data_IF_504930389077
#
_entry.id   IF_504930389077
#
_cell.length_a   1.000
_cell.length_b   1.000
_cell.length_c   1.000
_cell.angle_alpha   90.00
_cell.angle_beta   90.00
_cell.angle_gamma   90.00
#
_symmetry.space_group_name_H-M   'P 1'
#
loop_
_entity.id
_entity.type
_entity.pdbx_description
1 polymer ?
#
# COMPACT_ATOMS: atom_id res chain seq x y z
N UNK A 1 -19.08 -15.87 10.30
CA UNK A 1 -18.10 -15.31 9.24
C UNK A 1 -17.71 -14.09 9.65
N UNK A 2 -16.12 -14.08 10.19
CA UNK A 2 -15.48 -13.10 10.26
C UNK A 2 -15.52 -12.31 8.68
N UNK A 3 -15.99 -10.97 8.28
CA UNK A 3 -15.65 -10.57 7.52
C UNK A 3 -14.22 -9.36 6.76
N UNK A 4 -13.54 -9.56 8.01
CA UNK A 4 -12.41 -9.10 8.04
C UNK A 4 -11.31 -9.45 7.59
N UNK A 5 -10.17 -8.61 7.09
CA UNK A 5 -8.76 -9.54 6.24
C UNK A 5 -8.20 -9.19 7.34
N UNK A 6 -6.83 -10.54 7.68
CA UNK A 6 -5.93 -9.75 8.77
C UNK A 6 -4.93 -8.68 8.46
N UNK A 7 -4.21 -8.50 9.86
CA UNK A 7 -3.53 -7.05 9.07
C UNK A 7 -2.16 -7.34 8.72
N UNK A 8 -1.82 -8.51 8.20
CA UNK A 8 -0.58 -8.88 7.85
C UNK A 8 -0.84 -8.67 6.25
N UNK A 9 -2.07 -9.32 5.98
CA UNK A 9 -2.58 -9.03 4.21
C UNK A 9 -2.78 -8.42 4.05
N UNK A 10 -3.10 -6.98 4.98
CA UNK A 10 -3.61 -5.48 4.64
C UNK A 10 -2.28 -4.77 4.47
N UNK A 11 -1.01 -5.20 5.44
CA UNK A 11 0.34 -4.76 5.35
C UNK A 11 0.83 -5.17 3.57
N UNK A 12 0.14 -6.31 3.09
CA UNK A 12 0.51 -6.70 1.66
C UNK A 12 -0.15 -5.71 0.82
N UNK A 13 -0.89 -6.22 0.50
CA UNK A 13 -1.82 -5.34 -0.10
C UNK A 13 -1.72 -4.02 -0.51
N UNK A 14 -1.63 -2.94 0.56
CA UNK A 14 -2.08 -1.66 0.71
C UNK A 14 -0.85 -1.20 0.16
N UNK A 15 0.20 -1.47 0.40
CA UNK A 15 2.02 -0.85 0.08
C UNK A 15 1.72 -1.10 -1.69
N UNK A 16 1.34 -2.15 -2.40
CA UNK A 16 1.03 -2.43 -3.54
C UNK A 16 0.06 -1.32 -4.31
N UNK A 17 -0.61 -0.24 -3.79
CA UNK A 17 -1.47 0.27 -4.50
C UNK A 17 -0.51 1.75 -5.04
N UNK A 18 -1.55 2.39 -5.78
CA UNK A 18 -0.87 4.16 -6.26
C UNK A 18 -1.23 4.44 -5.50
N UNK A 19 -0.16 5.59 -5.41
CA UNK A 19 0.04 6.46 -3.92
C UNK A 19 -1.18 7.46 -3.93
N UNK A 20 -1.58 7.82 -4.87
CA UNK A 20 -3.36 8.96 -4.82
C UNK A 20 -4.20 7.87 -4.22
N UNK A 21 -3.98 6.37 -4.56
CA UNK A 21 -5.20 5.87 -3.42
C UNK A 21 -4.87 5.55 -2.39
N UNK A 22 -3.74 5.14 -1.57
CA UNK A 22 -3.27 5.55 -0.10
C UNK A 22 -3.43 6.16 0.13
N UNK A 23 -3.66 7.41 -0.29
CA UNK A 23 -3.77 9.08 0.27
C UNK A 23 -4.98 9.20 0.37
N UNK A 24 -6.03 8.81 -0.29
CA UNK A 24 -7.21 9.03 -0.23
C UNK A 24 -7.75 8.06 1.00
N UNK A 25 -7.09 7.02 1.43
CA UNK A 25 -8.04 5.45 2.36
C UNK A 25 -7.32 6.14 3.60
N UNK A 26 -6.66 7.35 3.59
CA UNK A 26 -6.13 7.81 5.21
C UNK A 26 -7.32 8.15 5.70
N UNK A 27 -8.41 8.39 5.51
CA UNK A 27 -9.90 8.77 5.83
C UNK A 27 -10.77 7.99 6.59
N UNK A 28 -10.05 6.30 5.99
CA UNK A 28 -10.87 5.34 6.40
C UNK A 28 -10.97 4.51 7.74
N UNK A 29 -9.70 4.19 8.11
CA UNK A 29 -10.14 4.54 9.68
C UNK A 29 -8.60 4.62 10.26
N UNK A 30 -8.22 4.55 11.56
CA UNK A 30 -6.86 5.81 12.54
C UNK A 30 -6.06 4.28 12.53
N UNK A 31 -6.66 2.95 11.90
CA UNK A 31 -5.34 1.73 12.20
C UNK A 31 -4.81 1.88 10.53
N UNK A 32 -5.37 2.54 9.50
CA UNK A 32 -4.73 2.77 8.16
C UNK A 32 -3.58 3.66 8.07
N UNK A 33 -4.30 4.79 8.79
CA UNK A 33 -3.84 6.12 9.24
C UNK A 33 -2.33 5.85 9.75
N UNK A 34 -2.15 4.80 10.79
CA UNK A 34 -1.07 4.89 11.36
C UNK A 34 -0.49 3.86 10.77
N UNK A 35 -0.53 3.00 9.75
CA UNK A 35 -0.09 2.26 8.97
C UNK A 35 1.11 2.75 7.54
N UNK A 36 0.13 3.66 7.18
CA UNK A 36 0.54 4.69 6.48
C UNK A 36 1.99 5.68 6.68
N UNK A 37 1.82 5.90 8.05
CA UNK A 37 2.63 7.03 8.76
C UNK A 37 3.79 6.05 9.32
N UNK A 38 3.86 4.54 9.22
CA UNK A 38 5.12 3.53 9.47
C UNK A 38 6.06 3.43 8.33
N UNK A 39 7.34 3.95 8.58
CA UNK A 39 8.53 4.02 7.68
C UNK A 39 8.45 2.58 6.74
N UNK A 40 8.06 1.39 7.75
CA UNK A 40 8.24 -0.23 6.72
C UNK A 40 7.32 0.08 5.51
N UNK A 41 6.19 0.66 6.08
CA UNK A 41 4.81 0.36 4.93
C UNK A 41 5.63 1.72 3.70
N UNK A 42 6.50 3.18 4.32
CA UNK A 42 6.93 3.60 3.16
C UNK A 42 7.80 3.25 2.19
N UNK A 43 8.78 2.25 2.68
CA UNK A 43 9.81 1.25 2.35
C UNK A 43 9.22 0.46 1.16
N UNK A 44 8.03 -0.42 1.61
CA UNK A 44 7.16 -1.16 0.59
C UNK A 44 6.74 -1.02 -0.36
N UNK A 45 5.96 0.73 0.10
CA UNK A 45 5.33 1.16 -1.40
C UNK A 45 6.22 2.05 -2.45
N UNK A 46 7.09 2.31 -1.59
CA UNK A 46 8.90 2.69 -2.96
C UNK A 46 9.43 1.70 -3.51
N UNK A 47 9.47 0.50 -3.16
CA UNK A 47 9.87 -0.98 -3.25
C UNK A 47 8.80 -1.08 -4.93
N UNK A 48 7.39 -1.48 -4.37
CA UNK A 48 6.67 -1.39 -5.78
C UNK A 48 6.49 -0.70 -6.81
N UNK A 49 6.85 0.79 -5.99
CA UNK A 49 6.59 1.89 -7.48
C UNK A 49 7.62 1.68 -8.14
N UNK A 50 9.30 1.49 -7.44
CA UNK A 50 9.85 1.20 -8.47
C UNK A 50 10.12 0.02 -8.86
N UNK A 51 8.90 -1.15 -9.07
CA UNK A 51 9.10 -2.55 -9.92
C UNK A 51 7.78 -1.91 -11.55
N UNK A 52 6.67 -1.31 -10.42
CA UNK A 52 6.01 -0.63 -11.49
C UNK A 52 6.40 0.15 -12.52
N UNK A 53 7.13 1.08 -12.31
CA UNK A 53 8.02 2.22 -13.48
C UNK A 53 8.76 1.28 -14.30
N UNK A 54 9.43 0.04 -13.71
CA UNK A 54 10.23 -0.42 -14.78
C UNK A 54 9.42 -1.61 -15.36
N UNK A 55 8.07 -1.84 -14.85
CA UNK A 55 7.28 -2.78 -15.84
C UNK A 55 6.47 -2.66 -17.04
N UNK A 56 6.51 -0.78 -16.11
CA UNK A 56 5.55 0.07 -17.68
C UNK A 56 6.96 0.46 -19.09
N UNK A 57 8.16 0.09 -18.46
CA UNK A 57 8.83 0.44 -19.99
C UNK A 57 9.57 -0.95 -20.58
N UNK A 58 8.94 -2.21 -20.19
CA UNK A 58 9.05 -2.85 -20.97
C UNK A 58 7.93 -3.76 -21.17
N UNK A 59 6.69 -3.06 -21.22
CA UNK A 59 5.28 -3.17 -22.29
C UNK A 59 5.54 -2.27 -23.05
N UNK A 60 6.06 -1.00 -23.30
CA UNK A 60 6.11 0.00 -24.61
C UNK A 60 7.60 -0.27 -25.60
#
# INVERSE_FOLDING_TARGET
MSRYLPEEIIGDILPRLPAKSVLRFRCVCKSWLKLFRNPNFVKHHLKYAKQRNSTNLLLS
#
